data_IF_521347421581
#
_entry.id   IF_521347421581
#
_cell.length_a   1.000
_cell.length_b   1.000
_cell.length_c   1.000
_cell.angle_alpha   90.00
_cell.angle_beta   90.00
_cell.angle_gamma   90.00
#
_symmetry.space_group_name_H-M   'P 1'
#
loop_
_entity.id
_entity.type
_entity.pdbx_description
1 polymer ?
#
# COMPACT_ATOMS: atom_id res chain seq x y z
N UNK A 1 -13.16 8.09 1.39
CA UNK A 1 -11.95 8.10 0.90
C UNK A 1 -10.57 6.82 1.85
N UNK A 2 -10.40 5.95 0.71
CA UNK A 2 -10.00 4.98 1.17
C UNK A 2 -7.81 5.74 0.70
N UNK A 3 -7.19 5.18 2.29
CA UNK A 3 -5.61 5.53 2.12
C UNK A 3 -5.10 3.80 1.93
N UNK A 4 -4.14 3.64 1.30
CA UNK A 4 -3.59 2.60 0.98
C UNK A 4 -1.72 2.84 1.25
N UNK A 5 -1.30 2.17 1.95
CA UNK A 5 0.48 1.65 2.51
C UNK A 5 0.73 0.52 2.18
N UNK A 6 1.24 0.37 1.38
CA UNK A 6 1.77 -0.93 0.68
C UNK A 6 3.26 -1.07 1.66
N UNK A 7 3.61 -2.39 2.04
CA UNK A 7 5.19 -2.74 2.02
C UNK A 7 5.73 -3.37 0.51
N UNK A 8 7.06 -3.68 0.18
CA UNK A 8 7.50 -3.29 -0.61
C UNK A 8 8.06 -4.78 -1.17
N UNK A 9 8.73 -5.25 -0.11
CA UNK A 9 9.36 -6.94 -0.63
C UNK A 9 8.34 -7.69 0.18
N UNK A 10 8.27 -8.83 -0.79
CA UNK A 10 7.13 -9.82 -0.58
C UNK A 10 6.27 -9.54 -1.06
N UNK A 11 5.73 -8.16 -0.94
CA UNK A 11 4.57 -7.66 -1.10
C UNK A 11 4.18 -7.44 -2.40
N UNK A 12 4.83 -6.05 -3.15
CA UNK A 12 5.02 -5.88 -4.66
C UNK A 12 5.78 -6.12 -5.58
N UNK A 13 5.48 -6.56 -7.17
CA UNK A 13 6.07 -7.08 -8.00
C UNK A 13 7.92 -6.27 -7.98
N UNK A 14 7.69 -5.20 -7.62
CA UNK A 14 9.12 -4.75 -7.62
C UNK A 14 9.96 -5.26 -6.39
N UNK A 15 9.38 -5.66 -5.47
CA UNK A 15 10.03 -6.12 -4.09
C UNK A 15 11.16 -7.13 -4.58
N UNK A 16 12.20 -7.13 -3.12
CA UNK A 16 12.56 -8.24 -3.27
C UNK A 16 13.27 -9.17 -2.21
N UNK A 17 12.19 -10.19 -2.17
CA UNK A 17 12.16 -11.16 -3.02
C UNK A 17 10.47 -10.69 -4.14
N UNK A 18 10.24 -10.39 -4.97
CA UNK A 18 8.90 -9.63 -5.74
C UNK A 18 8.00 -10.38 -4.70
N UNK A 19 6.62 -10.09 -4.74
CA UNK A 19 5.45 -10.11 -4.44
C UNK A 19 4.35 -10.61 -5.11
N UNK A 20 3.32 -10.66 -5.37
CA UNK A 20 1.83 -10.70 -6.07
C UNK A 20 1.43 -9.34 -6.26
N UNK A 21 1.82 -8.40 -5.66
CA UNK A 21 1.01 -6.83 -6.33
C UNK A 21 1.73 -6.47 -7.09
N UNK A 22 1.05 -6.70 -8.37
CA UNK A 22 1.90 -5.56 -9.79
C UNK A 22 1.25 -4.19 -9.38
N UNK A 23 2.07 -3.32 -10.30
CA UNK A 23 2.43 -2.34 -10.56
C UNK A 23 0.75 -1.37 -10.98
N UNK A 24 0.78 -2.85 -12.27
CA UNK A 24 -0.74 -2.07 -12.49
C UNK A 24 -1.56 -2.27 -11.76
N UNK A 25 -1.98 -3.39 -11.07
CA UNK A 25 -3.05 -3.32 -10.06
C UNK A 25 -3.02 -1.95 -9.40
N UNK A 26 -1.55 -1.59 -8.59
CA UNK A 26 -1.45 -0.55 -7.78
C UNK A 26 -2.16 1.09 -8.75
N UNK A 27 -1.58 1.17 -9.88
CA UNK A 27 -2.14 2.05 -10.54
C UNK A 27 -3.83 2.70 -10.75
N UNK A 28 -4.06 1.10 -11.68
CA UNK A 28 -5.84 1.02 -11.20
C UNK A 28 -6.47 1.37 -9.79
N UNK A 29 -5.70 1.16 -8.90
CA UNK A 29 -6.34 1.73 -7.59
C UNK A 29 -6.55 2.85 -7.16
N UNK A 30 -4.84 3.99 -7.65
CA UNK A 30 -5.26 5.32 -7.53
C UNK A 30 -5.98 5.95 -8.31
N UNK A 31 -6.66 5.68 -9.66
CA UNK A 31 -7.54 5.89 -10.41
C UNK A 31 -8.80 6.05 -9.38
N UNK A 32 -8.88 5.46 -8.63
CA UNK A 32 -10.41 5.84 -7.95
C UNK A 32 -10.26 6.38 -6.71
N UNK A 33 -9.72 7.17 -7.03
CA UNK A 33 -9.49 8.58 -5.75
C UNK A 33 -8.82 8.01 -4.55
N UNK A 34 -7.79 6.70 -4.36
CA UNK A 34 -7.45 6.70 -3.15
C UNK A 34 -5.68 7.02 -2.80
N UNK A 35 -5.73 7.29 -2.00
CA UNK A 35 -4.50 7.63 -1.35
C UNK A 35 -3.63 6.63 -1.50
N UNK A 36 -2.58 6.62 -2.15
CA UNK A 36 -1.47 5.62 -2.42
C UNK A 36 0.03 5.76 -1.47
N UNK A 37 0.79 4.91 -1.12
CA UNK A 37 2.32 4.99 -0.45
C UNK A 37 2.84 3.91 -0.24
N UNK A 38 4.12 4.07 0.45
CA UNK A 38 4.85 2.97 1.16
C UNK A 38 5.45 2.81 2.39
N UNK A 39 5.09 2.04 3.13
CA UNK A 39 5.79 1.66 4.47
C UNK A 39 6.43 0.35 4.17
N UNK A 40 8.49 0.82 4.20
CA UNK A 40 9.10 -0.76 4.17
C UNK A 40 10.30 0.18 5.21
N UNK A 41 10.90 -1.46 4.91
CA UNK A 41 12.25 -1.25 6.14
C UNK A 41 13.25 -0.41 4.95
N UNK A 42 13.13 -0.71 3.77
CA UNK A 42 13.71 0.31 2.58
C UNK A 42 14.32 1.61 3.20
N UNK A 43 15.54 2.44 3.19
CA UNK A 43 15.38 3.96 3.58
C UNK A 43 14.61 4.90 2.33
N UNK A 44 13.83 5.69 3.04
CA UNK A 44 12.70 6.19 2.31
C UNK A 44 13.26 7.25 1.05
N UNK A 45 14.42 7.42 0.76
CA UNK A 45 14.88 7.86 -0.35
C UNK A 45 14.68 6.76 -1.52
N UNK A 46 15.38 5.25 -0.82
CA UNK A 46 14.90 4.14 -1.64
C UNK A 46 13.62 3.74 -2.31
N UNK A 47 12.75 3.92 -0.95
CA UNK A 47 11.53 3.67 -1.78
C UNK A 47 10.68 4.99 -2.81
N UNK A 48 11.20 5.69 -2.53
CA UNK A 48 10.83 7.08 -3.34
C UNK A 48 11.35 7.07 -4.75
N UNK A 49 12.47 6.51 -4.94
CA UNK A 49 13.05 6.23 -6.23
C UNK A 49 12.59 4.79 -7.05
N UNK A 50 12.22 4.13 -5.95
CA UNK A 50 11.53 2.81 -6.92
C UNK A 50 10.38 3.24 -7.14
N UNK A 51 9.27 3.89 -7.02
CA UNK A 51 8.14 4.46 -7.57
C UNK A 51 8.31 5.66 -8.05
N UNK A 52 9.39 6.32 -8.76
CA UNK A 52 10.12 6.82 -9.49
C UNK A 52 10.39 6.45 -10.71
N UNK A 53 10.37 5.30 -10.39
CA UNK A 53 11.27 4.57 -11.81
C UNK A 53 10.09 3.69 -11.91
N UNK A 54 9.02 3.42 -11.30
CA UNK A 54 7.83 2.61 -11.62
C UNK A 54 6.74 3.84 -12.20
N UNK A 55 7.10 5.18 -12.17
CA UNK A 55 6.17 6.12 -12.62
C UNK A 55 4.98 6.29 -12.06
N UNK A 56 4.96 5.50 -10.46
CA UNK A 56 3.96 5.93 -10.18
C UNK A 56 3.88 6.98 -8.65
N UNK A 57 3.14 8.35 -8.90
CA UNK A 57 3.22 9.01 -7.83
C UNK A 57 2.58 8.52 -6.76
N UNK A 58 3.06 8.09 -5.95
CA UNK A 58 2.95 8.10 -4.59
C UNK A 58 2.49 8.94 -3.73
N UNK A 59 1.44 9.40 -2.49
CA UNK A 59 1.47 10.39 -2.01
C UNK A 59 2.11 10.74 -0.64
N UNK A 60 2.73 9.55 -0.12
CA UNK A 60 3.83 8.98 0.80
C UNK A 60 4.73 7.85 1.08
N UNK A 61 6.04 8.53 1.44
CA UNK A 61 6.77 7.11 1.58
C UNK A 61 7.38 7.19 2.98
N UNK A 62 6.99 6.18 3.87
CA UNK A 62 7.77 6.40 5.55
C UNK A 62 8.21 5.04 5.96
N UNK A 63 8.72 5.09 7.03
CA UNK A 63 8.90 3.92 7.46
C UNK A 63 7.93 3.21 8.83
N UNK A 64 7.95 1.98 8.97
CA UNK A 64 7.27 1.33 9.92
C UNK A 64 7.09 2.11 10.97
N UNK A 65 7.79 2.72 11.81
CA UNK A 65 7.42 3.37 13.17
C UNK A 65 6.75 4.90 13.03
N UNK A 66 6.93 5.18 11.47
CA UNK A 66 5.96 6.51 11.48
C UNK A 66 4.67 6.57 10.27
N UNK A 67 4.30 4.97 10.43
CA UNK A 67 2.56 4.81 10.03
C UNK A 67 1.88 5.88 10.50
N UNK A 68 2.11 6.15 12.19
CA UNK A 68 1.20 7.27 12.76
C UNK A 68 0.76 8.50 11.89
N UNK A 69 2.38 8.92 11.80
CA UNK A 69 2.25 10.10 11.13
C UNK A 69 1.50 10.45 10.01
N UNK A 70 1.28 9.48 9.08
CA UNK A 70 0.39 9.11 8.15
C UNK A 70 -1.21 9.98 8.52
N UNK A 71 -1.83 9.32 9.24
CA UNK A 71 -2.61 9.35 9.71
C UNK A 71 -2.84 10.82 10.44
N UNK A 72 -2.30 11.53 10.83
CA UNK A 72 -2.00 13.01 10.75
C UNK A 72 -1.94 14.08 10.04
N UNK A 73 -1.71 13.25 8.99
CA UNK A 73 -1.20 13.78 7.55
C UNK A 73 -2.19 13.43 6.36
N UNK A 74 -2.80 12.81 6.04
CA UNK A 74 -3.86 12.36 5.65
C UNK A 74 -5.51 11.89 6.27
N UNK A 75 -6.48 12.37 5.67
CA UNK A 75 -7.84 12.05 6.58
C UNK A 75 -8.30 10.96 5.01
N UNK A 76 -8.64 10.22 5.82
CA UNK A 76 -9.30 8.88 5.05
C UNK A 76 -9.91 8.58 6.10
N UNK A 77 -11.44 7.65 5.22
CA UNK A 77 -12.37 6.84 6.38
C UNK A 77 -12.05 5.14 6.59
N UNK A 78 -10.83 4.79 5.93
CA UNK A 78 -10.34 3.44 5.99
C UNK A 78 -8.90 3.73 5.51
N UNK A 79 -8.07 3.11 6.64
CA UNK A 79 -6.80 3.16 5.65
C UNK A 79 -6.20 1.42 6.33
N UNK A 80 -5.87 1.09 5.36
CA UNK A 80 -5.19 -0.30 5.00
C UNK A 80 -3.67 -0.15 4.90
N UNK A 81 -2.96 -1.48 5.66
CA UNK A 81 -1.40 -1.71 5.20
C UNK A 81 -1.20 -3.12 4.70
N UNK A 82 -0.75 -3.34 3.61
CA UNK A 82 -0.55 -4.27 3.00
C UNK A 82 0.71 -4.89 3.37
N UNK A 83 1.07 -6.08 3.38
CA UNK A 83 2.40 -6.63 3.96
C UNK A 83 2.20 -7.83 3.76
N UNK A 84 3.46 -8.62 4.02
CA UNK A 84 3.86 -9.89 3.69
C UNK A 84 4.15 -10.42 5.50
N UNK A 85 4.51 -9.47 6.35
CA UNK A 85 5.48 -10.06 7.49
C UNK A 85 4.55 -9.66 8.64
N UNK A 86 3.67 -10.83 9.31
CA UNK A 86 3.18 -11.38 10.84
C UNK A 86 4.09 -9.82 11.60
N UNK A 87 5.11 -10.07 11.98
CA UNK A 87 5.87 -9.28 13.51
C UNK A 87 6.00 -7.98 12.66
N UNK A 88 6.01 -7.90 11.66
CA UNK A 88 6.83 -6.27 11.00
C UNK A 88 5.78 -5.61 10.29
N UNK A 89 4.47 -5.93 9.48
CA UNK A 89 3.69 -5.13 8.66
C UNK A 89 2.19 -5.23 9.70
N UNK A 90 2.05 -6.34 9.88
CA UNK A 90 0.46 -6.73 10.97
C UNK A 90 0.79 -5.68 12.10
N UNK A 91 2.03 -5.68 13.11
CA UNK A 91 2.03 -5.67 14.06
C UNK A 91 1.92 -3.69 14.14
N UNK A 92 2.57 -3.47 13.34
CA UNK A 92 2.92 -1.91 13.09
C UNK A 92 1.58 -1.25 12.79
N UNK A 93 1.24 -1.52 11.55
CA UNK A 93 -0.32 -1.40 10.96
C UNK A 93 -1.26 -1.22 12.62
N UNK A 94 -1.27 -2.48 13.18
CA UNK A 94 -2.53 -2.27 13.81
C UNK A 94 -2.61 -1.46 15.19
N UNK A 95 -1.24 -1.03 15.55
CA UNK A 95 -0.26 -0.71 17.17
C UNK A 95 -0.56 1.34 15.96
N UNK A 96 -0.70 1.48 14.69
CA UNK A 96 -1.06 2.67 14.17
C UNK A 96 -2.59 3.06 13.81
N UNK A 97 -3.20 1.98 13.52
CA UNK A 97 -4.64 1.81 13.72
C UNK A 97 -5.18 1.85 12.49
N UNK A 98 -4.62 1.16 11.59
CA UNK A 98 -4.89 0.50 9.96
C UNK A 98 -5.02 -0.97 9.80
N UNK A 99 -6.33 -0.80 9.46
CA UNK A 99 -6.87 -2.53 8.88
C UNK A 99 -5.38 -3.44 7.96
N UNK A 100 -5.06 -4.22 7.87
CA UNK A 100 -3.92 -5.24 7.93
C UNK A 100 -4.60 -6.12 6.75
N UNK A 101 -4.29 -6.31 5.07
CA UNK A 101 -4.58 -7.38 4.60
C UNK A 101 -3.22 -8.06 3.96
N UNK A 102 -3.40 -9.11 3.93
CA UNK A 102 -2.22 -9.65 3.20
C UNK A 102 -2.12 -9.59 1.80
N UNK A 103 -1.15 -9.61 1.07
CA UNK A 103 -1.11 -9.38 -0.16
C UNK A 103 -1.73 -10.15 -1.32
N UNK A 104 -2.36 -11.86 -1.21
CA UNK A 104 -3.16 -12.19 -1.21
C UNK A 104 -4.95 -11.84 -1.23
N UNK A 105 -4.86 -11.69 0.29
CA UNK A 105 -6.52 -10.73 0.53
C UNK A 105 -6.82 -10.06 -0.57
N UNK A 106 -5.33 -8.67 -0.44
CA UNK A 106 -5.95 -7.49 -0.92
C UNK A 106 -6.06 -7.27 -2.27
N UNK A 107 -5.77 -8.60 -3.23
CA UNK A 107 -5.68 -8.56 -4.60
C UNK A 107 -7.74 -9.26 -4.75
N UNK A 108 -8.08 -9.69 -3.52
CA UNK A 108 -9.31 -9.89 -4.21
C UNK A 108 -10.20 -9.03 -3.86
N UNK A 109 -10.04 -7.45 -3.32
CA UNK A 109 -10.60 -6.44 -2.91
C UNK A 109 -11.16 -5.64 -4.36
N UNK A 110 -12.09 -5.61 -4.15
CA UNK A 110 -12.79 -4.75 -5.51
C UNK A 110 -11.82 -3.56 -5.83
N UNK A 111 -11.61 -2.76 -5.11
CA UNK A 111 -10.60 -1.72 -5.38
C UNK A 111 -9.27 -1.80 -5.32
N UNK A 112 -8.62 -3.16 -5.37
CA UNK A 112 -7.17 -3.46 -6.16
C UNK A 112 -7.72 -4.82 -7.02
N UNK A 113 -8.69 -5.31 -6.99
CA UNK A 113 -9.09 -5.93 -8.18
C UNK A 113 -9.19 -5.55 -10.19
N UNK A 114 -9.17 -7.05 -10.43
CA UNK A 114 -8.72 -6.76 -11.89
C UNK A 114 -9.51 -5.96 -12.82
N UNK A 115 -11.13 -6.51 -12.05
CA UNK A 115 -12.33 -5.93 -13.05
C UNK A 115 -12.28 -4.43 -12.47
N UNK A 116 -11.67 -3.81 -11.66
CA UNK A 116 -12.43 -2.47 -11.32
C UNK A 116 -13.76 -2.41 -10.27
N UNK A 117 -14.23 -1.04 -9.80
CA UNK A 117 -15.94 -1.41 -9.85
C UNK A 117 -16.66 -1.33 -10.92
N UNK A 118 -17.09 -2.43 -11.55
CA UNK A 118 -18.06 -2.76 -12.03
C UNK A 118 -19.79 -2.22 -11.45
N UNK A 119 -20.16 -0.78 -11.76
CA UNK A 119 -20.90 -0.41 -11.10
C UNK A 119 -22.44 -1.97 -11.72
N UNK A 120 -22.97 -2.30 -10.37
CA UNK A 120 -24.03 -3.30 -10.08
C UNK A 120 -24.75 -2.21 -11.05
N UNK A 121 -25.58 -2.80 -11.97
CA UNK A 121 -26.64 -2.65 -12.54
C UNK A 121 -28.03 -3.31 -11.89
#
# INVERSE_FOLDING_TARGET
>A
MILISFDIDGTLEMGDPPGVLTLDLVRKTQGHGILIGSCSDRPISTQRNMWEQAQIPVDFAVSKHQLPDVKERFEADIYYHIGDREDLDRQYALAAGFEFLWPDEAVSEPWLSRDGFAPQS
#
